data_IF_784321982711
#
_entry.id   IF_784321982711
#
_cell.length_a   1.000
_cell.length_b   1.000
_cell.length_c   1.000
_cell.angle_alpha   90.00
_cell.angle_beta   90.00
_cell.angle_gamma   90.00
#
_symmetry.space_group_name_H-M   'P 1'
#
loop_
_entity.id
_entity.type
_entity.pdbx_description
1 polymer ?
#
# COMPACT_ATOMS: atom_id res chain seq x y z
N UNK A 1 12.06 15.69 -8.45
CA UNK A 1 11.21 14.92 -9.70
C UNK A 1 9.95 14.09 -9.18
N UNK A 2 8.93 13.90 -9.87
CA UNK A 2 7.75 13.71 -9.22
C UNK A 2 7.73 11.90 -9.05
N UNK A 3 7.43 11.16 -8.21
CA UNK A 3 7.53 10.16 -7.63
C UNK A 3 6.25 9.40 -8.47
N UNK A 4 5.16 10.04 -7.92
CA UNK A 4 3.99 10.03 -8.42
C UNK A 4 2.91 11.11 -9.02
N UNK A 5 2.13 10.67 -10.13
CA UNK A 5 1.60 11.41 -10.92
C UNK A 5 0.15 11.08 -11.05
N UNK A 6 -0.85 11.50 -10.91
CA UNK A 6 -1.92 11.32 -12.15
C UNK A 6 -2.40 12.42 -12.74
N UNK A 7 -3.02 11.95 -14.36
CA UNK A 7 -3.52 13.18 -14.65
C UNK A 7 -4.82 12.65 -15.49
N UNK A 8 -5.80 13.71 -14.85
CA UNK A 8 -7.32 13.19 -15.47
C UNK A 8 -7.89 11.76 -15.05
N UNK A 9 -7.45 11.32 -14.37
CA UNK A 9 -7.52 10.23 -13.82
C UNK A 9 -9.22 9.61 -13.43
N UNK A 10 -9.82 8.89 -14.01
CA UNK A 10 -11.19 8.62 -14.18
C UNK A 10 -11.51 7.27 -14.19
N UNK A 11 -12.53 7.22 -13.52
CA UNK A 11 -12.95 5.44 -13.32
C UNK A 11 -14.75 5.08 -12.92
N UNK A 12 -15.22 4.75 -13.93
CA UNK A 12 -16.33 4.33 -13.96
C UNK A 12 -17.02 3.27 -13.65
N UNK A 13 -17.71 2.72 -12.89
CA UNK A 13 -18.60 1.44 -12.94
C UNK A 13 -19.85 1.57 -13.41
N UNK A 14 -20.17 1.28 -14.74
CA UNK A 14 -21.37 1.51 -15.28
C UNK A 14 -21.81 3.33 -15.44
N UNK A 15 -22.65 3.31 -15.05
CA UNK A 15 -23.49 4.79 -14.73
C UNK A 15 -22.54 5.67 -13.81
N UNK A 16 -21.98 4.68 -12.64
CA UNK A 16 -21.41 5.34 -11.49
C UNK A 16 -19.99 5.94 -11.63
N UNK A 17 -19.44 7.30 -11.37
CA UNK A 17 -18.30 7.67 -12.02
C UNK A 17 -18.10 8.04 -10.56
N UNK A 18 -17.03 6.82 -10.20
CA UNK A 18 -15.82 6.95 -8.80
C UNK A 18 -15.10 8.08 -8.68
N UNK A 19 -14.36 8.23 -9.77
CA UNK A 19 -13.59 9.24 -9.80
C UNK A 19 -13.84 10.02 -11.02
N UNK A 20 -13.23 11.39 -11.47
CA UNK A 20 -13.96 12.27 -12.50
C UNK A 20 -12.82 13.40 -12.61
N UNK A 21 -12.06 12.84 -13.42
CA UNK A 21 -10.47 13.23 -13.98
C UNK A 21 -9.82 13.85 -12.91
N UNK A 22 -9.11 13.12 -11.81
CA UNK A 22 -8.39 13.40 -10.69
C UNK A 22 -6.61 13.85 -10.73
N UNK A 23 -6.34 14.72 -10.46
CA UNK A 23 -5.11 15.35 -11.00
C UNK A 23 -4.18 15.10 -9.02
N UNK A 24 -3.55 14.22 -9.16
CA UNK A 24 -2.52 14.16 -8.05
C UNK A 24 -1.04 14.08 -8.33
N UNK A 25 -0.28 15.00 -7.87
CA UNK A 25 1.14 15.04 -8.25
C UNK A 25 2.02 14.98 -6.34
N UNK A 26 2.72 13.98 -5.96
CA UNK A 26 3.51 13.29 -5.01
C UNK A 26 5.00 13.90 -5.61
N UNK A 27 6.05 14.75 -4.77
CA UNK A 27 7.41 14.86 -4.83
C UNK A 27 7.92 13.77 -4.20
N UNK A 28 9.33 13.17 -4.90
CA UNK A 28 10.26 13.13 -3.77
C UNK A 28 10.56 13.78 -2.58
N UNK A 29 10.37 12.56 -1.80
CA UNK A 29 10.82 13.27 -0.12
C UNK A 29 9.66 14.03 0.25
N UNK A 30 8.35 14.09 -0.54
CA UNK A 30 7.54 14.67 0.12
C UNK A 30 6.47 13.81 1.11
N UNK A 31 5.73 14.67 2.08
CA UNK A 31 4.60 13.49 3.17
C UNK A 31 3.37 14.06 2.53
N UNK A 32 2.43 13.59 1.69
CA UNK A 32 1.11 13.67 0.81
C UNK A 32 0.14 13.32 1.67
N UNK A 33 -0.57 14.19 1.97
CA UNK A 33 -2.14 14.29 2.66
C UNK A 33 -3.18 13.81 1.91
N UNK A 34 -3.66 12.08 1.90
CA UNK A 34 -4.84 12.12 1.00
C UNK A 34 -6.07 11.90 1.47
N UNK A 35 -7.08 13.02 1.96
CA UNK A 35 -8.02 13.01 2.77
C UNK A 35 -9.15 13.25 2.29
N UNK A 36 -10.67 12.96 2.97
CA UNK A 36 -11.45 13.19 2.33
C UNK A 36 -12.88 12.63 2.86
N UNK A 37 -13.91 12.42 2.49
CA UNK A 37 -14.91 11.67 3.06
C UNK A 37 -14.98 10.26 2.82
N UNK A 38 -15.82 9.16 3.11
CA UNK A 38 -16.11 8.10 3.04
C UNK A 38 -17.03 8.56 1.49
N UNK A 39 -17.06 7.58 0.41
CA UNK A 39 -17.42 7.55 -0.89
C UNK A 39 -16.64 8.61 -1.48
N UNK A 40 -15.58 9.42 -1.55
CA UNK A 40 -14.80 10.44 -2.59
C UNK A 40 -13.64 9.76 -3.27
N UNK A 41 -13.75 8.54 -3.56
CA UNK A 41 -13.13 8.23 -4.30
C UNK A 41 -11.43 7.49 -3.60
N UNK A 42 -10.95 7.81 -2.42
CA UNK A 42 -9.87 7.62 -2.00
C UNK A 42 -9.19 6.13 -2.28
N UNK A 43 -10.33 4.99 -1.65
CA UNK A 43 -9.72 3.95 -1.67
C UNK A 43 -9.75 3.22 -3.69
N UNK A 44 -10.82 3.78 -4.25
CA UNK A 44 -10.43 3.54 -5.83
C UNK A 44 -9.72 4.35 -6.19
N UNK A 45 -8.98 5.26 -6.09
CA UNK A 45 -7.68 6.47 -6.46
C UNK A 45 -6.42 5.22 -5.47
N UNK A 46 -6.60 4.85 -4.69
CA UNK A 46 -5.50 3.83 -4.21
C UNK A 46 -4.97 2.66 -4.89
N UNK A 47 -6.57 1.84 -4.91
CA UNK A 47 -6.43 0.63 -6.07
C UNK A 47 -5.95 0.77 -7.28
N UNK A 48 -5.87 2.07 -8.36
CA UNK A 48 -5.28 2.18 -9.32
C UNK A 48 -4.03 2.43 -9.26
N UNK A 49 -3.96 2.89 -8.63
CA UNK A 49 -2.43 3.27 -8.18
C UNK A 49 -1.40 2.13 -7.72
N UNK A 50 -1.81 1.18 -6.78
CA UNK A 50 -1.12 -0.16 -6.89
C UNK A 50 -1.78 -1.06 -7.59
N UNK A 51 -1.75 -0.79 -9.03
CA UNK A 51 -2.27 -1.62 -10.08
C UNK A 51 -3.34 -2.83 -9.50
N UNK A 52 -4.03 -2.72 -9.14
CA UNK A 52 -5.38 -4.07 -9.19
C UNK A 52 -6.85 -3.83 -9.44
N UNK A 53 -7.18 -2.28 -9.99
CA UNK A 53 -8.03 -1.93 -10.37
C UNK A 53 -7.35 -0.83 -11.90
N UNK A 54 -8.09 -1.07 -12.51
CA UNK A 54 -7.47 -0.43 -13.64
C UNK A 54 -8.85 0.75 -14.70
N UNK A 55 -8.37 2.02 -14.92
CA UNK A 55 -8.44 3.09 -14.57
C UNK A 55 -9.69 3.13 -16.09
N UNK A 56 -10.90 3.89 -16.07
CA UNK A 56 -11.60 3.68 -17.10
C UNK A 56 -10.93 4.93 -18.52
N UNK A 57 -9.93 5.85 -17.73
CA UNK A 57 -9.35 7.04 -18.59
C UNK A 57 -8.71 7.97 -18.14
N UNK A 58 -7.67 8.55 -18.72
CA UNK A 58 -6.31 9.29 -17.77
C UNK A 58 -5.35 8.02 -17.89
N UNK A 59 -4.45 8.91 -16.88
CA UNK A 59 -3.33 8.29 -16.64
C UNK A 59 -2.39 8.29 -15.35
N UNK A 60 -2.01 6.90 -14.87
CA UNK A 60 -1.46 7.01 -13.30
C UNK A 60 -0.33 6.50 -13.58
N UNK A 61 1.03 7.35 -13.01
CA UNK A 61 2.63 7.11 -13.39
C UNK A 61 3.08 6.93 -11.67
N UNK A 62 3.88 6.24 -11.34
CA UNK A 62 4.41 5.86 -10.07
C UNK A 62 6.30 5.53 -10.75
N UNK A 63 6.84 6.64 -10.03
CA UNK A 63 8.14 6.32 -10.28
C UNK A 63 8.62 6.67 -12.11
N UNK A 64 7.49 7.36 -12.99
CA UNK A 64 7.68 7.55 -14.39
C UNK A 64 7.12 6.34 -15.20
N UNK A 65 6.61 5.14 -14.64
CA UNK A 65 6.28 3.78 -15.60
C UNK A 65 4.44 3.86 -14.95
N UNK A 66 3.73 3.25 -16.12
CA UNK A 66 2.52 3.26 -15.96
C UNK A 66 2.02 2.40 -14.93
N UNK A 67 1.07 2.54 -13.88
CA UNK A 67 0.51 1.87 -12.81
C UNK A 67 -0.22 0.40 -13.26
N UNK A 68 -0.68 0.30 -14.33
CA UNK A 68 -1.17 -0.70 -14.72
C UNK A 68 -0.16 -1.71 -15.47
N UNK A 69 0.72 -1.25 -16.32
CA UNK A 69 0.99 -2.02 -17.51
C UNK A 69 2.59 -2.20 -16.91
N UNK A 70 2.68 -1.85 -15.74
CA UNK A 70 4.15 -2.04 -15.34
C UNK A 70 4.55 -2.15 -13.88
N UNK A 71 3.24 -2.63 -13.30
CA UNK A 71 2.50 -2.83 -11.68
C UNK A 71 3.67 -3.48 -11.23
N UNK A 72 4.29 -4.78 -11.80
CA UNK A 72 5.59 -5.61 -11.31
C UNK A 72 6.18 -5.31 -10.84
N UNK A 73 7.02 -4.22 -11.92
CA UNK A 73 8.25 -3.45 -11.54
C UNK A 73 7.74 -2.30 -10.42
N UNK A 74 7.00 -1.82 -10.49
CA UNK A 74 6.70 -0.84 -9.71
C UNK A 74 6.57 -1.24 -8.11
N UNK A 75 5.79 -2.58 -8.03
CA UNK A 75 5.84 -3.06 -6.62
C UNK A 75 7.02 -3.62 -5.57
N UNK A 76 8.19 -3.63 -6.79
CA UNK A 76 9.28 -3.22 -6.16
C UNK A 76 9.79 -3.00 -4.90
N UNK A 77 9.43 -2.01 -5.29
CA UNK A 77 9.68 -0.01 -4.94
C UNK A 77 9.01 0.30 -3.95
N UNK A 78 7.67 -0.16 -4.02
CA UNK A 78 6.46 0.50 -3.03
C UNK A 78 6.18 -0.69 -1.95
N UNK A 79 5.73 0.08 -0.78
CA UNK A 79 4.86 -0.65 0.13
C UNK A 79 3.41 -0.05 0.32
N UNK A 80 2.83 -0.79 0.86
CA UNK A 80 1.30 -0.54 1.49
C UNK A 80 0.91 -1.38 2.23
N UNK A 81 0.18 -0.37 3.17
CA UNK A 81 -0.46 -1.03 4.74
C UNK A 81 -1.63 -0.50 4.52
N UNK A 82 -2.26 -1.30 4.41
CA UNK A 82 -4.22 -1.36 4.69
C UNK A 82 -4.60 -0.71 5.71
N UNK A 83 -5.60 -0.20 5.55
CA UNK A 83 -6.64 0.18 6.78
C UNK A 83 -6.55 -1.31 7.93
N UNK A 84 -7.32 -2.28 7.08
CA UNK A 84 -8.00 -3.49 7.55
C UNK A 84 -6.59 -4.73 7.40
N UNK A 85 -5.68 -4.87 8.32
CA UNK A 85 -4.73 -5.79 8.06
C UNK A 85 -5.09 -7.16 8.36
N UNK A 86 -4.72 -8.55 7.29
CA UNK A 86 -5.36 -9.49 7.54
C UNK A 86 -4.03 -10.50 7.56
N UNK A 87 -3.65 -10.73 8.58
CA UNK A 87 -2.66 -12.05 8.84
C UNK A 87 -3.20 -13.60 8.66
N UNK A 88 -2.37 -14.22 8.78
CA UNK A 88 -3.10 -15.56 9.19
C UNK A 88 -2.81 -15.78 10.41
N UNK A 89 -3.98 -16.37 10.96
CA UNK A 89 -4.46 -16.23 12.78
C UNK A 89 -3.27 -17.26 13.07
N UNK A 90 -2.88 -18.02 13.08
CA UNK A 90 -2.31 -19.51 13.18
C UNK A 90 -0.66 -19.01 13.19
N UNK A 91 0.04 -18.31 12.48
CA UNK A 91 1.40 -17.53 12.83
C UNK A 91 1.71 -16.46 13.62
N UNK A 92 2.96 -16.76 13.84
CA UNK A 92 3.61 -15.81 14.85
C UNK A 92 3.43 -14.00 14.08
N UNK A 93 3.72 -13.44 14.86
CA UNK A 93 3.78 -12.13 14.14
C UNK A 93 5.27 -11.75 13.27
N UNK A 94 6.20 -12.78 14.02
CA UNK A 94 7.61 -13.12 13.49
C UNK A 94 7.94 -14.01 12.43
N UNK A 95 6.53 -14.87 12.58
CA UNK A 95 6.88 -15.72 11.15
C UNK A 95 6.12 -15.23 10.06
N UNK A 96 5.63 -14.44 10.18
CA UNK A 96 4.44 -12.98 9.23
C UNK A 96 5.77 -12.10 8.75
N UNK A 97 6.40 -11.78 9.20
CA UNK A 97 7.31 -10.50 9.13
C UNK A 97 8.54 -11.50 8.40
N UNK A 98 8.86 -12.95 8.52
CA UNK A 98 10.28 -13.41 8.19
C UNK A 98 9.58 -13.83 6.59
N UNK A 99 8.04 -14.50 6.66
CA UNK A 99 7.82 -14.91 5.35
C UNK A 99 7.72 -13.60 4.13
N UNK A 100 7.47 -12.63 4.56
CA UNK A 100 7.50 -11.06 3.41
C UNK A 100 8.94 -10.66 3.32
N UNK A 101 9.69 -10.95 4.21
CA UNK A 101 11.22 -10.75 4.22
C UNK A 101 11.64 -11.93 2.55
N UNK A 102 11.63 -12.81 2.53
CA UNK A 102 11.46 -13.72 1.91
C UNK A 102 10.96 -13.79 0.55
N UNK A 103 9.82 -13.55 0.69
CA UNK A 103 8.89 -13.77 -0.40
C UNK A 103 9.71 -11.97 -1.75
N UNK A 104 10.50 -11.35 -0.32
CA UNK A 104 11.15 -9.71 -1.03
C UNK A 104 12.43 -9.87 -1.79
N UNK A 105 12.84 -11.31 -1.06
CA UNK A 105 13.78 -11.70 -1.69
C UNK A 105 15.58 -10.84 -0.77
N UNK A 106 15.16 -10.24 0.06
CA UNK A 106 16.22 -10.15 0.63
C UNK A 106 15.97 -9.72 2.50
N UNK A 107 17.45 -9.45 3.21
CA UNK A 107 17.52 -10.30 4.19
C UNK A 107 18.21 -8.71 5.14
N UNK A 108 17.06 -8.18 5.95
CA UNK A 108 17.43 -7.46 6.74
C UNK A 108 17.12 -7.70 8.29
N UNK A 109 17.49 -8.72 8.96
CA UNK A 109 17.93 -9.29 10.25
C UNK A 109 17.64 -8.11 10.89
N UNK A 110 18.80 -7.23 11.07
CA UNK A 110 18.94 -6.08 12.09
C UNK A 110 17.99 -5.06 11.97
N UNK A 111 17.18 -4.57 10.51
CA UNK A 111 16.71 -3.92 10.74
C UNK A 111 15.17 -4.27 10.98
N UNK A 112 15.03 -5.79 11.06
CA UNK A 112 13.53 -6.37 11.46
C UNK A 112 13.66 -6.48 12.89
N UNK A 113 14.61 -6.55 13.69
CA UNK A 113 14.62 -6.66 15.16
C UNK A 113 14.89 -4.89 15.43
N UNK A 114 15.25 -4.35 15.20
CA UNK A 114 14.95 -2.48 15.52
C UNK A 114 13.62 -2.35 15.46
N UNK A 115 12.87 -2.67 14.33
CA UNK A 115 11.60 -2.11 14.43
C UNK A 115 10.68 -2.90 14.49
N UNK A 116 10.82 -3.80 15.58
CA UNK A 116 10.45 -4.80 16.33
C UNK A 116 10.16 -4.13 17.46
N UNK A 117 11.49 -3.30 17.70
CA UNK A 117 11.29 -2.92 19.50
C UNK A 117 11.09 -1.36 19.41
N UNK A 118 11.26 -0.89 18.50
CA UNK A 118 10.45 0.65 18.55
C UNK A 118 8.94 0.70 18.06
N UNK A 119 8.54 -0.12 17.29
CA UNK A 119 7.05 -0.12 17.26
C UNK A 119 6.53 -1.34 18.55
N UNK A 120 7.48 -1.71 19.75
CA UNK A 120 7.34 -2.24 20.94
C UNK A 120 6.02 -3.65 20.41
N UNK A 121 6.29 -4.46 19.76
CA UNK A 121 5.99 -5.86 19.37
C UNK A 121 6.38 -6.98 19.75
N UNK A 122 5.55 -7.59 20.37
CA UNK A 122 5.52 -9.14 20.86
C UNK A 122 5.54 -10.06 19.49
N UNK A 123 6.57 -10.48 18.75
CA UNK A 123 6.83 -11.67 17.57
C UNK A 123 6.45 -12.88 18.17
N UNK A 124 6.49 -13.15 19.15
CA UNK A 124 6.00 -14.49 19.36
C UNK A 124 4.58 -14.82 19.68
N UNK A 125 3.64 -13.66 19.81
CA UNK A 125 2.32 -13.79 19.76
C UNK A 125 2.20 -14.39 18.35
N UNK A 126 0.98 -15.20 18.36
CA UNK A 126 -0.01 -15.73 17.23
C UNK A 126 -0.93 -14.48 16.60
N UNK A 127 -0.96 -14.11 15.33
CA UNK A 127 -1.86 -13.14 15.00
C UNK A 127 -2.87 -13.00 15.17
N UNK A 128 -3.80 -13.95 15.62
CA UNK A 128 -5.48 -14.40 16.18
C UNK A 128 -5.40 -13.69 17.34
N UNK A 129 -4.41 -13.20 18.42
CA UNK A 129 -4.03 -12.81 20.09
C UNK A 129 -3.94 -11.30 19.50
N UNK A 130 -3.37 -11.02 18.81
CA UNK A 130 -3.12 -9.28 18.19
C UNK A 130 -4.57 -8.61 18.05
N UNK A 131 -4.68 -7.73 18.59
CA UNK A 131 -5.20 -6.60 18.75
C UNK A 131 -5.28 -6.09 16.73
N UNK A 132 -5.83 -5.30 16.62
CA UNK A 132 -6.16 -4.14 15.35
C UNK A 132 -4.77 -3.30 15.04
N UNK A 133 -4.45 -2.83 16.43
CA UNK A 133 -3.00 -2.04 16.52
C UNK A 133 -1.93 -3.05 16.46
N UNK A 134 -1.59 -3.69 16.85
CA UNK A 134 -0.67 -4.54 16.64
C UNK A 134 -0.96 -5.65 15.44
N UNK A 135 -2.06 -5.27 14.94
CA UNK A 135 -1.92 -6.50 13.60
C UNK A 135 -1.29 -5.32 12.12
N UNK A 136 -1.60 -4.04 12.52
CA UNK A 136 -0.94 -3.11 11.85
C UNK A 136 0.71 -3.03 12.13
N UNK A 137 0.99 -2.93 13.53
CA UNK A 137 2.42 -2.72 13.46
C UNK A 137 3.17 -4.08 12.56
N UNK A 138 2.60 -5.30 12.45
CA UNK A 138 3.19 -6.27 11.72
C UNK A 138 3.30 -5.93 10.34
N UNK A 139 2.40 -5.10 9.73
CA UNK A 139 2.14 -4.96 7.97
C UNK A 139 2.99 -3.29 8.10
#
# INVERSE_FOLDING_TARGET
MNVLKTTNLTKRFGKFTALDGVDIEVKEGEIYGFIGPNGAGKSTTIRILLGILKATAGEAKIFGKDVWKDAVDIHKRIAYVPGDVNLWPNLTGGEVIDLFVKLRGTNHKSRREELIEMFHLDPSKKCRTYSKGNRQKVA
#
